data_IF_774603162579
#
_entry.id   IF_774603162579
#
_cell.length_a   1.000
_cell.length_b   1.000
_cell.length_c   1.000
_cell.angle_alpha   90.00
_cell.angle_beta   90.00
_cell.angle_gamma   90.00
#
_symmetry.space_group_name_H-M   'P 1'
#
loop_
_entity.id
_entity.type
_entity.pdbx_description
1 polymer ?
#
# COMPACT_ATOMS: atom_id res chain seq x y z
N UNK A 1 23.78 1.08 8.87
CA UNK A 1 22.66 0.80 7.67
C UNK A 1 22.04 2.09 7.11
N UNK A 2 22.19 2.39 6.28
CA UNK A 2 20.96 3.48 5.89
C UNK A 2 20.58 2.77 5.33
N UNK A 3 18.61 3.33 6.28
CA UNK A 3 17.62 2.89 5.62
C UNK A 3 17.60 3.28 3.80
N UNK A 4 17.20 1.84 3.20
CA UNK A 4 16.88 2.93 2.00
C UNK A 4 15.25 2.61 1.79
N UNK A 5 14.69 3.40 1.89
CA UNK A 5 13.08 4.28 2.16
C UNK A 5 12.70 3.61 0.77
N UNK A 6 13.06 3.71 -0.39
CA UNK A 6 12.78 3.69 -1.74
C UNK A 6 12.71 1.53 -1.86
N UNK A 7 13.70 1.20 -1.41
CA UNK A 7 13.76 -0.22 -1.25
C UNK A 7 12.82 -0.65 -0.95
N UNK A 8 12.34 -0.11 1.21
CA UNK A 8 11.25 -0.18 1.59
C UNK A 8 9.90 -0.34 0.91
N UNK A 9 9.61 1.24 0.47
CA UNK A 9 8.83 1.16 0.07
C UNK A 9 8.20 0.47 -1.66
N UNK A 10 9.19 0.13 -2.44
CA UNK A 10 9.15 -0.87 -3.38
C UNK A 10 8.80 -2.44 -2.45
N UNK A 11 9.15 -2.88 -1.52
CA UNK A 11 8.99 -4.20 -0.74
C UNK A 11 7.37 -4.15 -0.61
N UNK A 12 7.23 -3.01 0.36
CA UNK A 12 5.95 -3.39 0.49
C UNK A 12 4.64 -3.01 -0.64
N UNK A 13 5.09 -1.96 -1.17
CA UNK A 13 3.94 -2.44 -2.16
C UNK A 13 3.58 -3.45 -3.17
N UNK A 14 4.89 -4.13 -3.22
CA UNK A 14 5.27 -5.59 -3.64
C UNK A 14 3.90 -6.61 -3.46
N UNK A 15 4.58 -6.96 -2.46
CA UNK A 15 3.67 -7.64 -1.41
C UNK A 15 2.02 -7.11 -0.78
N UNK A 16 1.61 -5.83 -0.98
CA UNK A 16 0.32 -5.27 -1.01
C UNK A 16 -0.33 -5.76 -2.67
N UNK A 17 0.32 -5.77 -3.77
CA UNK A 17 0.07 -5.84 -4.71
C UNK A 17 -0.41 -8.03 -5.16
N UNK A 18 0.99 -8.08 -4.30
CA UNK A 18 0.28 -9.71 -4.03
C UNK A 18 -0.90 -10.08 -3.04
N UNK A 19 -0.90 -9.31 -1.97
CA UNK A 19 -2.11 -9.17 -1.25
C UNK A 19 -3.58 -9.22 -2.49
N UNK A 20 -3.48 -7.80 -3.08
CA UNK A 20 -4.86 -7.61 -3.87
C UNK A 20 -4.84 -8.54 -4.82
N UNK A 21 -3.74 -9.01 -5.66
CA UNK A 21 -4.03 -10.17 -6.60
C UNK A 21 -4.81 -11.34 -6.11
N UNK A 22 -4.34 -11.95 -5.09
CA UNK A 22 -4.50 -13.15 -3.99
C UNK A 22 -6.38 -12.84 -3.96
N UNK A 23 -6.76 -12.10 -4.11
CA UNK A 23 -7.98 -11.50 -3.21
C UNK A 23 -9.00 -10.53 -4.12
N UNK A 24 -8.68 -10.76 -5.79
CA UNK A 24 -9.29 -9.82 -6.58
C UNK A 24 -9.48 -8.57 -6.74
N UNK A 25 -8.78 -7.56 -5.86
CA UNK A 25 -8.93 -6.39 -5.67
C UNK A 25 -8.31 -5.59 -6.60
N UNK A 26 -9.35 -5.39 -7.49
CA UNK A 26 -9.02 -4.75 -8.43
C UNK A 26 -8.42 -2.75 -8.86
N UNK A 27 -9.04 -2.17 -7.99
CA UNK A 27 -9.18 -1.00 -7.79
C UNK A 27 -7.71 -0.47 -6.99
N UNK A 28 -7.62 -1.07 -5.79
CA UNK A 28 -6.12 -0.45 -5.10
C UNK A 28 -4.75 -1.17 -5.44
N UNK A 29 -5.40 -2.39 -5.98
CA UNK A 29 -4.62 -3.13 -7.61
C UNK A 29 -3.36 -2.21 -8.86
N UNK A 30 -4.14 -1.57 -9.08
CA UNK A 30 -4.37 -0.71 -10.07
C UNK A 30 -3.59 0.73 -9.32
N UNK A 31 -4.08 1.22 -8.20
CA UNK A 31 -3.27 1.94 -7.45
C UNK A 31 -1.66 1.71 -7.36
N UNK A 32 -1.82 0.54 -6.45
CA UNK A 32 -0.57 0.15 -5.92
C UNK A 32 0.82 -0.30 -7.42
N UNK A 33 0.08 -0.56 -8.42
CA UNK A 33 1.02 -0.83 -9.67
C UNK A 33 1.62 0.68 -10.09
N UNK A 34 0.78 1.69 -10.37
CA UNK A 34 0.85 2.93 -10.61
C UNK A 34 2.41 3.61 -9.80
N UNK A 35 1.83 3.46 -7.74
CA UNK A 35 3.25 3.48 -7.34
C UNK A 35 4.41 2.93 -7.35
N UNK A 36 4.16 1.47 -7.79
CA UNK A 36 5.10 0.96 -8.42
C UNK A 36 6.39 1.45 -9.37
N UNK A 37 5.39 1.55 -10.21
CA UNK A 37 6.16 2.08 -11.58
C UNK A 37 6.74 3.94 -11.23
N UNK A 38 6.26 4.48 -10.65
CA UNK A 38 6.37 5.84 -10.13
C UNK A 38 7.74 5.61 -9.09
N UNK A 39 7.84 4.64 -8.57
CA UNK A 39 9.11 3.85 -7.71
C UNK A 39 10.28 3.40 -8.62
N UNK A 40 10.21 3.17 -9.55
CA UNK A 40 11.12 2.42 -10.36
C UNK A 40 11.29 2.97 -11.28
N UNK A 41 10.81 4.36 -11.55
CA UNK A 41 11.31 5.38 -12.45
C UNK A 41 11.97 6.48 -11.59
N UNK A 42 11.94 6.33 -10.72
CA UNK A 42 13.03 7.11 -9.30
C UNK A 42 12.15 8.51 -9.60
N UNK A 43 10.64 8.68 -9.66
CA UNK A 43 9.90 9.75 -9.45
C UNK A 43 9.34 10.32 -8.21
N UNK A 44 9.80 11.40 -8.02
CA UNK A 44 9.31 12.44 -6.51
C UNK A 44 8.25 11.90 -6.30
N UNK A 45 6.89 12.29 -7.15
CA UNK A 45 5.72 12.05 -7.09
C UNK A 45 5.14 10.73 -6.79
N UNK A 46 6.03 9.85 -6.54
CA UNK A 46 5.43 8.65 -5.83
C UNK A 46 4.84 8.76 -4.34
N UNK A 47 5.79 9.72 -3.27
CA UNK A 47 5.25 9.80 -2.51
C UNK A 47 4.18 10.58 -2.14
N UNK A 48 3.65 11.61 -3.28
CA UNK A 48 2.26 12.59 -2.98
C UNK A 48 1.56 11.31 -3.09
N UNK A 49 1.68 10.35 -4.30
CA UNK A 49 0.45 9.17 -4.67
C UNK A 49 0.70 8.49 -3.03
N UNK A 50 1.37 8.21 -2.87
CA UNK A 50 1.43 6.97 -1.31
C UNK A 50 0.31 7.77 -0.34
N UNK A 51 1.06 9.28 0.01
CA UNK A 51 0.58 10.12 1.16
C UNK A 51 -1.24 10.30 1.05
N UNK A 52 -1.59 10.61 -0.59
CA UNK A 52 -2.73 11.23 -0.95
C UNK A 52 -3.76 10.29 -0.70
N UNK A 53 -3.43 9.16 -0.65
CA UNK A 53 -4.91 7.96 0.10
C UNK A 53 -5.08 7.58 0.88
N UNK A 54 -4.52 8.36 1.88
CA UNK A 54 -4.27 8.18 3.34
C UNK A 54 -5.05 9.68 4.07
N UNK A 55 -6.62 9.09 4.11
CA UNK A 55 -7.15 10.13 4.56
C UNK A 55 -8.85 10.49 3.83
N UNK A 56 -9.52 11.08 4.58
CA UNK A 56 -11.09 11.32 4.26
C UNK A 56 -11.97 9.71 3.73
N UNK A 57 -13.17 10.19 3.87
CA UNK A 57 -13.87 8.85 3.43
C UNK A 57 -13.65 8.20 2.00
N UNK A 58 -13.89 6.75 2.23
CA UNK A 58 -13.30 5.80 1.05
C UNK A 58 -11.43 6.10 1.02
N UNK A 59 -11.18 6.69 1.62
CA UNK A 59 -9.50 6.23 1.52
C UNK A 59 -8.78 4.95 2.06
N UNK A 60 -7.86 4.73 1.76
CA UNK A 60 -7.05 3.65 1.56
C UNK A 60 -7.27 2.92 2.71
N UNK A 61 -6.97 3.89 4.33
CA UNK A 61 -7.73 3.11 5.59
C UNK A 61 -9.10 2.33 5.42
N UNK A 62 -10.18 2.75 4.23
CA UNK A 62 -11.25 2.08 4.88
C UNK A 62 -11.77 1.17 3.72
N UNK A 63 -10.44 0.29 3.46
CA UNK A 63 -10.61 -0.81 2.38
C UNK A 63 -10.71 -2.01 3.74
N UNK A 64 -11.78 -2.93 3.67
CA UNK A 64 -11.80 -3.97 3.99
C UNK A 64 -11.68 -5.47 3.05
N UNK A 65 -10.88 -6.38 3.17
CA UNK A 65 -11.31 -7.35 2.26
C UNK A 65 -12.25 -8.24 2.57
N UNK A 66 -12.82 -8.19 2.56
CA UNK A 66 -14.18 -9.26 2.94
C UNK A 66 -14.97 -9.81 1.73
N UNK A 67 -15.70 -10.97 1.42
CA UNK A 67 -16.59 -11.44 0.42
C UNK A 67 -17.65 -10.94 -0.38
N UNK A 68 -18.13 -10.20 0.92
CA UNK A 68 -19.16 -9.21 1.01
C UNK A 68 -19.37 -8.11 0.00
N UNK A 69 -17.84 -7.70 -0.01
CA UNK A 69 -17.11 -6.78 -0.60
C UNK A 69 -17.07 -7.09 -2.16
N UNK A 70 -17.18 -7.98 -2.58
CA UNK A 70 -16.67 -8.77 -4.10
C UNK A 70 -15.15 -9.54 -3.80
N UNK A 71 -14.64 -9.74 -2.69
CA UNK A 71 -13.50 -10.20 -2.73
C UNK A 71 -13.24 -11.33 -3.09
N UNK A 72 -11.96 -12.26 -3.35
CA UNK A 72 -12.12 -13.48 -4.10
C UNK A 72 -11.50 -14.07 -2.47
N UNK A 73 -12.00 -13.80 -0.77
CA UNK A 73 -11.09 -14.84 0.32
C UNK A 73 -12.12 -15.72 0.41
N UNK A 74 -11.13 -16.58 1.52
CA UNK A 74 -12.51 -17.34 2.40
C UNK A 74 -12.47 -16.52 3.39
N UNK A 75 -14.04 -16.88 3.98
CA UNK A 75 -14.66 -16.10 5.25
C UNK A 75 -12.98 -16.24 6.67
N UNK A 76 -12.73 -18.01 6.70
CA UNK A 76 -11.81 -17.81 7.56
C UNK A 76 -10.56 -17.00 7.90
N UNK A 77 -9.88 -16.28 6.56
CA UNK A 77 -8.51 -16.15 5.87
C UNK A 77 -8.89 -14.55 6.19
N UNK A 78 -10.51 -13.84 6.23
CA UNK A 78 -10.77 -12.47 6.06
C UNK A 78 -9.95 -12.03 7.26
N UNK A 79 -9.86 -12.48 8.86
CA UNK A 79 -8.91 -12.04 9.19
C UNK A 79 -7.45 -11.81 9.32
N UNK A 80 -6.84 -12.74 8.35
CA UNK A 80 -5.08 -12.81 8.47
C UNK A 80 -5.27 -11.49 7.38
N UNK A 81 -5.99 -11.72 6.11
CA UNK A 81 -5.55 -11.11 5.25
C UNK A 81 -5.64 -9.45 5.47
N UNK A 82 -7.26 -8.92 6.16
CA UNK A 82 -6.86 -7.66 6.91
C UNK A 82 -6.04 -6.98 7.84
N UNK A 83 -5.19 -8.36 8.45
CA UNK A 83 -4.20 -8.11 9.85
C UNK A 83 -2.51 -7.93 8.49
N UNK A 84 -2.50 -8.60 7.90
CA UNK A 84 -1.72 -8.18 6.21
C UNK A 84 -1.60 -7.55 5.69
N UNK A 85 -2.90 -6.42 5.64
CA UNK A 85 -3.92 -5.21 5.21
C UNK A 85 -3.39 -3.97 6.03
N UNK A 86 -3.18 -4.11 7.21
CA UNK A 86 -2.96 -3.16 8.26
C UNK A 86 -1.67 -2.92 8.67
N UNK A 87 -0.84 -4.17 8.38
CA UNK A 87 0.79 -4.27 8.22
C UNK A 87 1.35 -3.73 7.33
N UNK A 88 0.61 -3.61 6.44
CA UNK A 88 1.17 -3.12 5.05
C UNK A 88 1.13 -1.77 5.44
N UNK A 89 -0.04 -1.02 4.99
CA UNK A 89 -0.28 0.45 5.11
C UNK A 89 0.05 0.71 5.73
N UNK A 90 0.23 0.68 7.48
CA UNK A 90 1.02 0.89 8.16
C UNK A 90 2.33 1.55 7.98
N UNK A 91 2.91 0.45 7.62
CA UNK A 91 4.44 0.55 7.01
C UNK A 91 4.87 1.43 6.36
N UNK A 92 4.04 1.27 5.16
CA UNK A 92 4.06 2.20 3.76
C UNK A 92 3.94 3.46 4.16
N UNK A 93 2.99 4.06 4.85
CA UNK A 93 2.64 5.35 5.52
C UNK A 93 3.98 5.78 6.67
N UNK A 94 4.27 4.89 7.06
CA UNK A 94 5.28 5.08 8.04
C UNK A 94 6.63 5.91 7.40
N UNK A 95 7.15 4.62 6.82
CA UNK A 95 8.29 4.64 5.28
C UNK A 95 8.11 6.23 4.36
N UNK A 96 7.01 6.27 3.81
CA UNK A 96 7.07 7.44 3.38
C UNK A 96 6.94 8.75 3.83
N UNK A 97 6.12 8.92 5.24
CA UNK A 97 6.50 9.80 6.19
C UNK A 97 8.01 10.77 6.39
N UNK A 98 8.66 9.29 6.79
CA UNK A 98 10.23 9.58 7.09
C UNK A 98 10.67 9.52 5.77
N UNK A 99 10.34 9.13 4.94
CA UNK A 99 11.05 9.92 3.91
C UNK A 99 10.97 11.30 2.90
N UNK A 100 9.40 11.53 3.18
CA UNK A 100 9.34 13.15 2.92
C UNK A 100 9.89 14.44 3.76
N UNK A 101 10.05 13.42 5.34
CA UNK A 101 10.88 14.11 5.78
C UNK A 101 11.94 14.48 5.84
N UNK A 102 13.10 13.27 5.48
CA UNK A 102 14.39 13.44 5.33
C UNK A 102 14.32 14.35 3.96
N UNK A 103 13.69 14.80 2.89
CA UNK A 103 13.73 15.31 2.17
C UNK A 103 13.06 16.92 2.02
N UNK A 104 12.76 17.20 3.30
CA UNK A 104 12.89 18.30 3.67
C UNK A 104 13.97 18.77 4.68
N UNK A 105 14.37 18.29 5.46
CA UNK A 105 15.46 18.77 5.95
C UNK A 105 16.97 19.14 6.14
#
# INVERSE_FOLDING_TARGET
>A
MASDPIGELATDIDALLALFERVDEQHWARWARAVRTDIANGDAHCLSRILGVYGGPGSFNDLVIHPMNGHAVNPDDVANANQQLDSLRTRIHQTACDFQHQLRG
#
